data_IF_508878273504
#
_entry.id   IF_508878273504
#
_cell.length_a   1.000
_cell.length_b   1.000
_cell.length_c   1.000
_cell.angle_alpha   90.00
_cell.angle_beta   90.00
_cell.angle_gamma   90.00
#
_symmetry.space_group_name_H-M   'P 1'
#
loop_
_entity.id
_entity.type
_entity.pdbx_description
1 polymer ?
#
# COMPACT_ATOMS: atom_id res chain seq x y z
N UNK A 1 -53.44 -36.39 -11.08
CA UNK A 1 -52.64 -36.69 -11.95
C UNK A 1 -51.60 -35.90 -11.05
N UNK A 2 -50.23 -36.35 -11.30
CA UNK A 2 -48.73 -35.95 -10.01
C UNK A 2 -48.29 -34.77 -10.97
N UNK A 3 -48.16 -33.23 -10.42
CA UNK A 3 -47.06 -32.37 -10.46
C UNK A 3 -46.62 -31.70 -9.31
N UNK A 4 -45.21 -32.51 -9.19
CA UNK A 4 -44.43 -31.93 -8.55
C UNK A 4 -43.09 -31.19 -9.07
N UNK A 5 -43.84 -29.67 -9.29
CA UNK A 5 -42.84 -28.86 -9.25
C UNK A 5 -41.66 -28.79 -8.45
N UNK A 6 -40.25 -29.41 -8.94
CA UNK A 6 -39.40 -29.17 -8.15
C UNK A 6 -38.72 -27.97 -8.28
N UNK A 7 -38.89 -26.80 -7.69
CA UNK A 7 -38.09 -25.34 -7.68
C UNK A 7 -36.64 -25.86 -7.56
N UNK A 8 -35.91 -26.15 -8.46
CA UNK A 8 -34.61 -26.08 -8.40
C UNK A 8 -33.93 -24.72 -7.94
N UNK A 9 -33.60 -24.28 -6.87
CA UNK A 9 -32.84 -22.81 -5.93
C UNK A 9 -31.30 -22.95 -7.15
N UNK A 10 -31.09 -23.10 -8.00
CA UNK A 10 -29.35 -22.10 -7.88
C UNK A 10 -28.84 -20.79 -7.47
N UNK A 11 -28.89 -21.30 -6.29
CA UNK A 11 -28.33 -20.59 -5.16
C UNK A 11 -26.46 -20.30 -6.29
N UNK A 12 -26.63 -19.00 -6.22
CA UNK A 12 -25.22 -18.72 -6.94
C UNK A 12 -24.20 -19.19 -5.87
N UNK A 13 -23.14 -20.31 -5.95
CA UNK A 13 -22.03 -20.07 -5.40
C UNK A 13 -21.06 -18.72 -5.77
N UNK A 14 -21.25 -17.53 -4.78
CA UNK A 14 -20.24 -16.63 -5.02
C UNK A 14 -19.20 -17.47 -4.76
N UNK A 15 -17.83 -17.56 -5.74
CA UNK A 15 -16.43 -17.67 -5.26
C UNK A 15 -16.07 -16.30 -4.99
N UNK A 16 -16.09 -16.33 -3.95
CA UNK A 16 -15.07 -15.22 -3.21
C UNK A 16 -13.71 -15.10 -3.47
N UNK A 17 -12.99 -14.14 -4.30
CA UNK A 17 -11.86 -14.22 -4.81
C UNK A 17 -11.46 -13.96 -3.56
N UNK A 18 -10.26 -15.33 -2.68
CA UNK A 18 -9.89 -15.43 -1.59
C UNK A 18 -8.72 -14.85 -1.41
N UNK A 19 -8.70 -13.90 -0.84
CA UNK A 19 -7.88 -12.90 -0.70
C UNK A 19 -6.86 -13.11 0.63
N UNK A 20 -5.85 -12.99 0.33
CA UNK A 20 -4.79 -12.99 1.87
C UNK A 20 -4.75 -12.06 2.89
N UNK A 21 -4.80 -12.75 4.01
CA UNK A 21 -4.61 -12.17 5.42
C UNK A 21 -3.27 -11.44 5.49
N UNK A 22 -2.80 -10.37 6.00
CA UNK A 22 -1.66 -10.03 6.63
C UNK A 22 -0.74 -11.34 7.30
N UNK A 23 -1.52 -12.34 7.85
CA UNK A 23 -0.91 -13.65 8.88
C UNK A 23 -0.48 -14.06 8.06
N UNK A 24 -1.39 -14.35 6.66
CA UNK A 24 -0.87 -15.61 6.08
C UNK A 24 0.05 -15.07 4.91
N UNK A 25 0.28 -13.64 4.61
CA UNK A 25 1.11 -13.40 3.47
C UNK A 25 2.23 -12.96 4.40
N UNK A 26 2.65 -12.68 5.80
CA UNK A 26 3.34 -13.35 6.34
C UNK A 26 4.44 -14.67 6.93
N UNK A 27 3.31 -15.67 6.90
CA UNK A 27 3.69 -16.99 6.63
C UNK A 27 4.29 -17.44 5.33
N UNK A 28 3.28 -16.98 4.26
CA UNK A 28 4.18 -17.36 3.04
C UNK A 28 5.77 -16.56 2.31
N UNK A 29 5.92 -15.26 3.01
CA UNK A 29 7.13 -14.58 3.14
C UNK A 29 7.97 -15.33 3.67
N UNK A 30 7.93 -16.14 5.04
CA UNK A 30 8.56 -16.82 5.84
C UNK A 30 8.94 -17.93 4.74
N UNK A 31 7.91 -18.65 4.72
CA UNK A 31 8.15 -19.93 3.87
C UNK A 31 8.86 -20.09 2.74
N UNK A 32 8.62 -18.81 2.04
CA UNK A 32 8.91 -18.64 0.01
C UNK A 32 9.91 -17.26 -0.13
N UNK A 33 10.29 -16.64 0.61
CA UNK A 33 10.41 -15.37 0.81
C UNK A 33 9.84 -14.47 -0.55
N UNK A 34 10.43 -13.20 0.05
CA UNK A 34 9.56 -11.86 -0.35
C UNK A 34 9.69 -11.83 -1.60
N UNK A 35 10.78 -12.21 -2.43
CA UNK A 35 10.48 -12.21 -3.77
C UNK A 35 9.22 -13.25 -4.52
N UNK A 36 9.55 -14.28 -4.16
CA UNK A 36 8.94 -15.48 -4.93
C UNK A 36 7.15 -14.89 -4.97
N UNK A 37 6.80 -14.60 -3.19
CA UNK A 37 5.44 -14.22 -3.03
C UNK A 37 4.96 -12.82 -3.52
N UNK A 38 6.23 -11.82 -3.88
CA UNK A 38 5.65 -10.51 -4.53
C UNK A 38 5.23 -11.09 -6.14
N UNK A 39 6.27 -11.85 -7.23
CA UNK A 39 5.92 -12.55 -8.43
C UNK A 39 4.55 -12.78 -8.28
N UNK A 40 4.15 -13.99 -7.73
CA UNK A 40 2.98 -15.02 -6.99
C UNK A 40 2.06 -13.81 -6.78
N UNK A 41 1.63 -12.57 -6.20
CA UNK A 41 0.96 -11.82 -6.19
C UNK A 41 0.76 -10.88 -7.26
N UNK A 42 1.83 -10.44 -7.88
CA UNK A 42 1.54 -9.44 -9.07
C UNK A 42 1.52 -10.00 -10.42
N UNK A 43 1.55 -11.87 -10.64
CA UNK A 43 1.71 -12.12 -12.12
C UNK A 43 0.46 -13.13 -12.37
N UNK A 44 -0.64 -12.60 -11.61
CA UNK A 44 -2.17 -12.58 -11.90
C UNK A 44 -2.85 -11.42 -12.74
N UNK A 45 -2.35 -11.54 -14.17
CA UNK A 45 -2.91 -10.78 -15.21
C UNK A 45 -4.48 -10.64 -15.44
N UNK A 46 -5.34 -11.34 -14.45
CA UNK A 46 -6.41 -11.16 -14.91
C UNK A 46 -6.71 -9.28 -13.79
N UNK A 47 -7.99 -9.14 -14.13
CA UNK A 47 -8.36 -8.01 -13.35
C UNK A 47 -8.85 -8.18 -11.77
N UNK A 48 -7.82 -9.43 -11.18
CA UNK A 48 -8.15 -9.85 -9.96
C UNK A 48 -6.74 -10.11 -9.22
N UNK A 49 -6.03 -9.36 -9.79
CA UNK A 49 -4.44 -9.09 -9.24
C UNK A 49 -4.63 -9.02 -7.26
N UNK A 50 -4.20 -10.15 -6.65
CA UNK A 50 -4.16 -9.82 -5.40
C UNK A 50 -3.05 -8.82 -5.02
N UNK A 51 -2.16 -8.04 -5.54
CA UNK A 51 -1.23 -6.98 -5.43
C UNK A 51 -2.32 -6.01 -4.83
N UNK A 52 -2.63 -5.11 -6.78
CA UNK A 52 -3.74 -4.15 -6.77
C UNK A 52 -4.96 -4.06 -5.58
N UNK A 53 -5.71 -5.24 -6.17
CA UNK A 53 -6.91 -5.16 -5.17
C UNK A 53 -6.93 -5.95 -3.64
N UNK A 54 -5.75 -6.18 -3.42
CA UNK A 54 -5.85 -6.28 -1.62
C UNK A 54 -4.75 -6.12 -0.97
N UNK A 55 -3.54 -6.48 -1.14
CA UNK A 55 -2.18 -6.18 -0.51
C UNK A 55 -2.22 -4.51 -0.73
N UNK A 56 -1.90 -3.80 -1.73
CA UNK A 56 -1.67 -2.31 -2.16
C UNK A 56 -2.71 -1.74 -1.17
N UNK A 57 -3.81 -1.84 -1.23
CA UNK A 57 -4.91 -1.15 -0.70
C UNK A 57 -5.00 -1.58 1.10
N UNK A 58 -4.83 -3.08 1.77
CA UNK A 58 -4.12 -2.99 2.90
C UNK A 58 -3.06 -2.74 3.47
N UNK A 59 -2.21 -2.40 2.43
CA UNK A 59 -0.71 -0.88 3.33
C UNK A 59 -1.46 -0.01 3.30
N UNK A 60 -1.73 0.68 2.56
CA UNK A 60 -2.70 2.14 2.47
C UNK A 60 -3.22 2.75 3.17
N UNK A 61 -3.95 1.50 4.55
CA UNK A 61 -4.76 1.28 5.45
C UNK A 61 -4.09 1.63 7.04
N UNK A 62 -2.79 1.62 6.73
CA UNK A 62 -1.34 2.05 7.79
C UNK A 62 -2.15 1.25 9.08
N UNK A 63 -2.59 -0.41 9.31
CA UNK A 63 -2.89 -1.14 9.84
C UNK A 63 -1.39 -1.83 10.44
N UNK A 64 -1.27 -1.73 12.32
CA UNK A 64 0.10 -2.20 12.45
C UNK A 64 0.60 -3.55 11.33
N UNK A 65 -0.94 -4.84 11.40
CA UNK A 65 -0.40 -5.90 10.53
C UNK A 65 -0.48 -5.86 9.05
N UNK A 66 -0.43 -4.90 8.39
CA UNK A 66 -0.40 -4.37 7.51
C UNK A 66 0.93 -3.51 6.87
N UNK A 67 1.55 -3.01 8.18
CA UNK A 67 2.92 -2.35 8.04
C UNK A 67 3.84 -3.77 8.18
N UNK A 68 3.74 -4.68 8.34
CA UNK A 68 4.58 -5.31 9.10
C UNK A 68 5.15 -6.32 7.68
N UNK A 69 3.17 -6.65 6.62
CA UNK A 69 3.69 -7.26 5.45
C UNK A 69 4.50 -6.36 4.30
N UNK A 70 3.96 -4.87 4.86
CA UNK A 70 4.86 -4.27 3.75
C UNK A 70 6.68 -3.95 3.83
N UNK A 71 6.79 -4.35 5.34
CA UNK A 71 8.24 -4.04 5.49
C UNK A 71 9.01 -5.59 5.21
N UNK A 72 8.25 -6.97 5.03
CA UNK A 72 8.52 -7.78 5.14
C UNK A 72 8.72 -7.99 3.57
N UNK A 73 7.80 -7.62 2.75
CA UNK A 73 7.55 -7.81 1.44
C UNK A 73 8.77 -6.69 0.61
N UNK A 74 9.53 -5.58 1.46
CA UNK A 74 10.62 -4.99 0.66
C UNK A 74 11.64 -5.89 0.13
N UNK A 75 12.01 -7.01 0.59
CA UNK A 75 13.09 -7.07 -0.53
C UNK A 75 12.94 -7.59 -1.58
N UNK A 76 11.55 -8.21 -1.86
CA UNK A 76 11.04 -8.91 -2.81
C UNK A 76 10.31 -8.14 -3.92
N UNK A 77 10.46 -6.73 -3.88
CA UNK A 77 9.79 -5.55 -5.05
C UNK A 77 10.91 -5.24 -5.97
N UNK A 78 10.95 -4.61 -7.31
CA UNK A 78 11.71 -4.13 -7.82
C UNK A 78 10.57 -3.31 -8.84
N UNK A 79 11.02 -2.36 -8.99
CA UNK A 79 10.20 -1.64 -10.31
C UNK A 79 9.01 -1.22 -10.28
N UNK A 80 8.05 -1.66 -10.62
CA UNK A 80 6.67 -1.01 -10.03
C UNK A 80 6.47 -1.90 -9.35
N UNK A 81 6.87 -2.83 -8.83
CA UNK A 81 6.19 -3.53 -7.54
C UNK A 81 6.79 -1.85 -6.13
N UNK A 82 7.74 -2.00 -7.00
CA UNK A 82 8.77 -0.74 -5.67
C UNK A 82 7.86 0.24 -5.24
N UNK A 83 7.58 0.87 -6.64
CA UNK A 83 6.41 2.30 -6.78
C UNK A 83 5.53 2.36 -6.24
N UNK A 84 4.21 0.26 -6.06
CA UNK A 84 3.00 0.34 -6.06
C UNK A 84 3.62 0.59 -3.82
N UNK A 85 4.39 -0.32 -3.52
CA UNK A 85 4.62 0.12 -2.23
C UNK A 85 5.01 1.20 -1.60
N UNK A 86 5.77 2.06 -2.53
CA UNK A 86 5.98 2.99 -1.91
C UNK A 86 4.76 4.09 -1.56
N UNK A 87 4.02 4.59 -2.77
CA UNK A 87 2.73 4.73 -2.81
C UNK A 87 1.60 4.60 -2.11
N UNK A 88 2.02 2.97 -1.32
CA UNK A 88 0.90 3.01 -0.72
C UNK A 88 1.25 3.31 0.79
N UNK A 89 2.62 3.34 1.12
CA UNK A 89 3.23 3.31 2.06
C UNK A 89 3.04 5.16 2.51
N UNK A 90 2.98 5.89 1.37
CA UNK A 90 2.60 7.21 1.61
C UNK A 90 1.46 7.16 2.00
N UNK A 91 0.50 6.91 1.32
CA UNK A 91 -1.13 6.55 1.71
C UNK A 91 -1.25 6.85 2.99
N UNK A 92 -0.53 5.49 3.99
CA UNK A 92 -0.48 5.38 5.31
C UNK A 92 -0.45 6.41 6.07
N UNK A 93 0.53 7.31 5.80
CA UNK A 93 1.37 7.88 7.09
C UNK A 93 -0.18 8.82 7.41
N UNK A 94 -1.46 9.27 6.42
CA UNK A 94 -2.42 10.11 7.09
C UNK A 94 -3.02 9.11 8.56
N UNK A 95 -3.08 8.25 8.69
CA UNK A 95 -3.66 6.51 9.27
C UNK A 95 -2.64 6.56 10.43
N UNK A 96 -1.58 6.32 9.81
CA UNK A 96 -0.80 5.73 11.21
C UNK A 96 0.56 6.54 11.13
N UNK A 97 1.35 7.34 11.47
CA UNK A 97 2.27 8.06 11.20
C UNK A 97 3.47 7.33 11.61
N UNK A 98 3.15 6.96 13.23
CA UNK A 98 4.26 6.27 14.02
C UNK A 98 4.46 4.90 13.53
N UNK A 99 3.37 4.55 12.64
CA UNK A 99 4.08 3.30 12.63
C UNK A 99 4.69 3.09 11.25
N UNK A 100 4.25 3.95 10.14
CA UNK A 100 5.16 3.92 8.96
C UNK A 100 5.99 4.69 9.46
N UNK A 101 6.54 5.55 10.39
CA UNK A 101 8.09 5.58 10.29
C UNK A 101 8.99 5.18 11.45
N UNK A 102 8.27 3.55 11.89
CA UNK A 102 9.01 2.33 12.65
C UNK A 102 9.19 1.58 11.74
N UNK A 103 8.94 1.51 10.57
CA UNK A 103 9.14 0.43 9.64
C UNK A 103 10.56 1.35 8.38
N UNK A 104 10.50 2.33 8.62
CA UNK A 104 11.48 3.18 7.57
C UNK A 104 12.86 2.83 7.93
N UNK A 105 13.96 2.89 7.90
CA UNK A 105 15.58 2.68 7.59
C UNK A 105 16.25 2.94 6.57
N UNK A 106 17.46 3.86 6.66
CA UNK A 106 18.23 4.16 6.02
C UNK A 106 18.92 3.27 5.40
N UNK A 107 18.85 2.37 5.52
CA UNK A 107 20.05 0.70 4.79
C UNK A 107 19.13 0.48 4.13
N UNK A 108 17.64 0.53 3.89
CA UNK A 108 17.01 -0.53 3.25
C UNK A 108 17.02 0.81 2.11
N UNK A 109 16.82 -0.36 0.62
CA UNK A 109 16.57 0.58 -0.87
C UNK A 109 15.34 1.39 -1.16
N UNK A 110 14.24 0.34 -0.37
CA UNK A 110 13.12 1.07 -0.70
C UNK A 110 12.47 2.05 0.35
N UNK A 111 12.42 1.40 1.85
CA UNK A 111 11.81 1.76 2.55
C UNK A 111 12.62 3.15 3.33
N UNK A 112 12.93 4.06 2.79
CA UNK A 112 13.47 5.23 3.46
C UNK A 112 12.62 6.22 3.87
N UNK A 113 13.18 7.30 4.57
CA UNK A 113 12.44 8.65 5.06
C UNK A 113 12.27 9.33 3.58
N UNK A 114 13.63 9.98 2.55
CA UNK A 114 13.53 10.17 1.77
C UNK A 114 12.12 9.95 0.71
N UNK A 115 12.43 8.30 0.45
CA UNK A 115 11.36 7.76 -0.71
C UNK A 115 9.86 7.55 -0.46
N UNK A 116 9.55 7.17 1.00
CA UNK A 116 8.12 7.65 1.41
C UNK A 116 7.18 8.66 1.72
N UNK A 117 8.15 9.87 2.41
CA UNK A 117 7.63 10.90 3.11
C UNK A 117 7.84 12.15 1.47
N UNK A 118 8.16 12.18 0.47
CA UNK A 118 8.61 12.52 -0.81
C UNK A 118 7.11 12.27 -1.70
N UNK A 119 6.31 11.53 -1.18
CA UNK A 119 5.32 11.18 -2.16
C UNK A 119 5.13 10.73 -3.63
N UNK A 120 6.22 9.38 -4.11
CA UNK A 120 6.10 9.04 -5.24
C UNK A 120 4.71 8.05 -5.57
N UNK A 121 3.64 9.35 -5.54
CA UNK A 121 2.29 8.53 -5.87
C UNK A 121 1.87 8.80 -6.82
N UNK A 122 0.81 8.20 -7.99
CA UNK A 122 0.51 8.50 -9.27
C UNK A 122 -1.36 8.87 -8.90
N UNK A 123 -1.68 9.65 -8.17
CA UNK A 123 -2.82 10.54 -7.90
C UNK A 123 -3.43 10.77 -9.80
N UNK A 124 -4.88 10.26 -9.42
CA UNK A 124 -6.10 10.59 -10.30
C UNK A 124 -6.42 11.66 -10.64
N UNK A 125 -6.34 12.39 -9.50
CA UNK A 125 -6.26 13.96 -9.28
C UNK A 125 -5.48 14.75 -8.08
N UNK A 126 -5.17 16.28 -8.84
CA UNK A 126 -5.01 17.19 -8.06
C UNK A 126 -5.31 17.02 -6.67
N UNK A 127 -7.08 16.83 -6.65
CA UNK A 127 -7.86 17.25 -5.22
C UNK A 127 -7.08 15.97 -4.68
N UNK A 128 -6.61 14.71 -5.01
CA UNK A 128 -6.54 13.78 -4.23
C UNK A 128 -5.31 13.95 -3.93
N UNK A 129 -4.16 14.58 -4.39
CA UNK A 129 -2.84 14.62 -4.11
C UNK A 129 -2.32 15.78 -2.98
N UNK A 130 -3.63 16.87 -3.18
CA UNK A 130 -3.56 17.88 -2.03
C UNK A 130 -3.96 17.27 -1.03
N UNK A 131 -5.24 16.79 -0.85
CA UNK A 131 -5.60 15.92 0.31
C UNK A 131 -4.52 15.64 0.92
N UNK A 132 -4.04 14.23 0.01
CA UNK A 132 -3.01 13.22 0.82
C UNK A 132 -1.74 14.35 1.35
N UNK A 133 -1.06 15.39 1.14
CA UNK A 133 -0.20 16.13 1.49
C UNK A 133 -0.47 17.20 2.92
N UNK A 134 -1.99 17.03 2.46
CA UNK A 134 -2.57 18.17 3.54
C UNK A 134 -2.75 17.43 4.99
N UNK A 135 -3.85 16.36 4.89
CA UNK A 135 -3.34 15.04 5.60
C UNK A 135 -2.37 14.68 6.19
N UNK A 136 -1.36 14.11 5.69
CA UNK A 136 -0.35 13.43 6.28
C UNK A 136 1.00 14.76 7.08
N UNK A 137 0.77 16.11 6.31
CA UNK A 137 1.12 16.69 7.39
C UNK A 137 0.65 17.32 8.41
N UNK A 138 -0.78 17.20 8.67
CA UNK A 138 -1.16 17.83 9.94
C UNK A 138 -0.81 16.21 10.82
N UNK A 139 -0.84 14.78 10.90
CA UNK A 139 -0.70 14.51 11.39
C UNK A 139 0.97 13.94 11.53
N UNK A 140 1.50 14.67 10.89
CA UNK A 140 3.17 14.45 10.78
C UNK A 140 3.41 15.07 11.65
N UNK A 141 2.81 17.01 11.67
CA UNK A 141 3.26 17.59 12.48
C UNK A 141 3.21 17.29 14.06
N UNK A 142 2.12 15.94 14.38
CA UNK A 142 2.43 15.54 15.66
C UNK A 142 3.52 14.92 16.25
N UNK A 143 4.38 14.36 15.40
CA UNK A 143 5.50 13.50 15.56
C UNK A 143 6.36 14.46 15.64
N UNK A 144 7.23 14.34 17.20
CA UNK A 144 8.26 14.87 17.29
C UNK A 144 9.47 14.57 17.51
N UNK A 145 9.47 13.25 17.12
CA UNK A 145 11.14 12.51 16.94
C UNK A 145 11.83 13.10 15.30
N UNK A 146 12.88 13.19 16.08
CA UNK A 146 13.52 13.44 14.67
C UNK A 146 13.10 12.94 13.10
N UNK A 147 13.15 11.67 13.17
CA UNK A 147 12.33 10.99 11.98
C UNK A 147 11.16 12.04 12.02
N UNK A 148 10.15 11.98 12.51
CA UNK A 148 8.89 12.73 12.05
C UNK A 148 9.16 13.81 11.66
N UNK A 149 10.28 14.88 11.92
CA UNK A 149 10.95 16.28 11.57
C UNK A 149 11.26 15.94 10.09
N UNK A 150 12.17 14.90 10.06
CA UNK A 150 12.80 14.88 8.92
C UNK A 150 11.73 14.25 7.50
N UNK A 151 10.62 13.75 7.87
CA UNK A 151 9.68 13.22 7.21
C UNK A 151 8.78 14.49 6.88
N UNK A 152 8.51 15.32 7.79
CA UNK A 152 8.08 16.50 7.57
C UNK A 152 8.79 17.60 6.65
N UNK A 153 9.63 17.70 6.78
CA UNK A 153 10.92 18.55 5.74
C UNK A 153 10.92 18.03 4.29
N UNK A 154 11.01 16.71 4.30
CA UNK A 154 10.86 16.25 2.85
C UNK A 154 9.62 16.31 1.52
N UNK A 155 8.26 16.43 3.37
CA UNK A 155 6.93 16.52 2.44
C UNK A 155 6.79 18.08 1.83
N UNK A 156 7.48 19.58 2.78
CA UNK A 156 7.59 20.59 2.44
C UNK A 156 8.32 21.15 1.45
N UNK A 157 9.43 20.26 1.18
CA UNK A 157 10.44 20.38 -0.18
C UNK A 157 9.70 19.81 -0.96
N UNK A 158 9.11 18.87 -0.95
CA UNK A 158 8.58 18.04 -2.27
C UNK A 158 7.78 19.45 -2.76
N UNK A 159 6.57 19.86 -1.63
CA UNK A 159 5.53 20.89 -2.39
C UNK A 159 6.32 22.06 -2.45
N UNK A 160 7.68 22.76 -2.48
CA UNK A 160 8.14 23.69 -2.71
C UNK A 160 8.73 23.57 -3.79
N UNK A 161 9.06 22.24 -4.63
CA UNK A 161 9.55 21.88 -5.93
C UNK A 161 8.71 21.37 -6.52
N UNK A 162 7.45 21.33 -6.26
CA UNK A 162 6.54 20.96 -7.47
C UNK A 162 6.18 21.68 -8.38
N UNK A 163 5.43 21.24 -9.66
CA UNK A 163 5.35 21.67 -10.69
C UNK A 163 4.13 21.96 -11.18
N UNK A 164 3.39 22.31 -12.52
CA UNK A 164 1.46 22.01 -12.11
C UNK A 164 1.52 20.43 -12.16
N UNK A 165 0.40 20.68 -11.26
CA UNK A 165 -0.07 18.95 -12.08
C UNK A 165 -0.86 18.95 -12.88
N UNK A 166 -0.63 17.29 -13.58
CA UNK A 166 -0.21 17.05 -14.98
C UNK A 166 -0.80 15.69 -15.07
N UNK A 167 -1.62 14.94 -15.35
CA UNK A 167 -2.10 13.51 -15.06
C UNK A 167 -1.58 12.50 -15.83
N UNK A 168 -1.23 13.65 -17.60
CA UNK A 168 -0.75 12.66 -18.43
C UNK A 168 1.29 12.25 -18.65
N UNK A 169 1.64 12.56 -17.74
CA UNK A 169 2.78 12.18 -17.82
C UNK A 169 3.15 10.93 -16.61
#
# INVERSE_FOLDING_TARGET
MKYIIALLLCFPLALFAKSYTPEQLLQMINETGARHVVAQLYANDSNESEWWNHVIPGISKGSHAWLAVASALEPGVDASTAEDLKAALSKAIPHNPTGVLAILKDDKPVLTVEQICAFANFPETEAESNKLFVDSIREMFKIKSPEGKRCLAVMISTVEHSIPFDKDI
#
